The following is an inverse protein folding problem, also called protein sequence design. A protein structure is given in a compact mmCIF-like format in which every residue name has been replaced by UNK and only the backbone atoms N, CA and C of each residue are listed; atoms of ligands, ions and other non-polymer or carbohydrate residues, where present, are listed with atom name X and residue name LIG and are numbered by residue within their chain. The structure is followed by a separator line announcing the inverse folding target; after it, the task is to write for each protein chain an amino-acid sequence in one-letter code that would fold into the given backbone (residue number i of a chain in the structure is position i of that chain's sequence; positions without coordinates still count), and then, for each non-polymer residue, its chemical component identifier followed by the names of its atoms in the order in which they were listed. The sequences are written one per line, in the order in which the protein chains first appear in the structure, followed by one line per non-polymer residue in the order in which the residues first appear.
data_IF_747434311311
#
_entry.id   IF_747434311311
#
_cell.length_a   1.000
_cell.length_b   1.000
_cell.length_c   1.000
_cell.angle_alpha   90.00
_cell.angle_beta   90.00
_cell.angle_gamma   90.00
#
_symmetry.space_group_name_H-M   'P 1'
#
loop_
_entity.id
_entity.type
_entity.pdbx_description
1 polymer ?
#
# COMPACT_ATOMS: atom_id res chain seq x y z
N UNK A 1 23.55 -35.83 -19.23
CA UNK A 1 23.19 -36.82 -19.22
C UNK A 1 21.76 -36.77 -19.44
N UNK A 2 20.75 -37.07 -20.96
CA UNK A 2 19.56 -36.67 -20.53
C UNK A 2 18.64 -38.19 -20.42
N UNK A 3 17.99 -38.27 -19.25
CA UNK A 3 17.25 -39.34 -18.76
C UNK A 3 15.30 -39.11 -19.56
N UNK A 4 15.19 -39.67 -20.68
CA UNK A 4 13.80 -40.04 -20.98
C UNK A 4 13.52 -41.64 -21.03
N UNK A 5 11.81 -41.57 -20.47
CA UNK A 5 11.27 -42.77 -20.64
C UNK A 5 10.02 -42.36 -19.95
N UNK A 6 9.06 -42.11 -20.76
CA UNK A 6 7.86 -42.63 -20.89
C UNK A 6 6.51 -43.18 -20.29
N UNK A 7 5.21 -43.06 -20.40
CA UNK A 7 4.30 -42.15 -20.00
C UNK A 7 3.95 -44.00 -19.33
N UNK A 8 3.75 -44.01 -17.83
CA UNK A 8 2.19 -45.19 -17.46
C UNK A 8 0.97 -44.47 -17.64
N UNK A 9 -0.16 -45.24 -18.87
CA UNK A 9 -1.36 -45.41 -19.48
C UNK A 9 -1.84 -46.37 -18.03
N UNK A 10 -3.00 -46.11 -17.36
CA UNK A 10 -4.02 -46.86 -16.85
C UNK A 10 -5.20 -46.08 -16.69
N UNK A 11 -5.89 -45.92 -17.50
CA UNK A 11 -7.52 -45.56 -17.72
C UNK A 11 -8.32 -47.04 -16.04
N UNK A 12 -9.04 -45.83 -15.22
CA UNK A 12 -9.70 -46.25 -14.41
C UNK A 12 -11.28 -45.35 -14.04
N UNK A 13 -11.92 -45.60 -15.33
CA UNK A 13 -12.94 -45.02 -14.86
C UNK A 13 -14.35 -45.17 -14.26
N UNK A 14 -14.52 -44.93 -12.84
CA UNK A 14 -15.28 -45.18 -11.75
C UNK A 14 -16.50 -44.21 -11.71
N UNK A 15 -17.57 -45.09 -11.73
CA UNK A 15 -18.53 -44.01 -11.74
C UNK A 15 -18.99 -43.87 -10.36
N UNK A 16 -19.46 -42.56 -10.05
CA UNK A 16 -20.33 -42.42 -8.45
C UNK A 16 -21.59 -42.01 -9.20
N UNK A 17 -22.87 -42.79 -9.00
CA UNK A 17 -23.85 -41.97 -9.07
C UNK A 17 -24.30 -41.17 -8.22
N UNK A 18 -25.79 -40.72 -8.18
CA UNK A 18 -26.63 -38.89 -7.64
C UNK A 18 -26.80 -39.76 -6.37
N UNK A 19 -26.57 -38.28 -5.42
CA UNK A 19 -26.73 -38.18 -4.29
C UNK A 19 -27.20 -37.15 -4.27
N UNK A 20 -28.77 -36.60 -4.11
CA UNK A 20 -29.59 -35.33 -4.03
C UNK A 20 -30.08 -35.07 -2.60
N UNK A 21 -29.01 -33.88 -2.16
CA UNK A 21 -29.96 -33.68 -0.84
C UNK A 21 -30.21 -32.04 -1.07
N UNK A 22 -31.13 -31.72 -1.15
CA UNK A 22 -32.00 -30.38 -1.19
C UNK A 22 -31.91 -30.33 0.71
N UNK A 23 -30.81 -29.24 0.17
CA UNK A 23 -30.85 -28.29 2.00
C UNK A 23 -30.68 -26.52 1.26
N UNK A 24 -31.67 -25.53 1.18
CA UNK A 24 -32.01 -24.75 0.82
C UNK A 24 -31.50 -23.57 1.68
N UNK A 25 -30.11 -22.96 2.30
CA UNK A 25 -29.85 -21.96 2.91
C UNK A 25 -29.51 -21.03 2.26
N UNK A 26 -30.39 -20.02 1.81
CA UNK A 26 -30.43 -18.52 1.05
C UNK A 26 -29.51 -17.83 2.14
N UNK A 27 -28.42 -17.91 3.11
CA UNK A 27 -27.80 -17.01 3.46
C UNK A 27 -27.54 -15.53 2.42
N UNK A 28 -28.33 -15.01 2.17
CA UNK A 28 -28.04 -13.81 1.41
C UNK A 28 -27.24 -12.38 2.66
N UNK A 29 -26.22 -13.53 2.85
CA UNK A 29 -25.35 -12.47 3.63
C UNK A 29 -24.61 -11.57 3.04
N UNK A 30 -25.16 -10.31 2.95
CA UNK A 30 -24.59 -9.32 2.08
C UNK A 30 -23.49 -9.16 2.07
N UNK A 31 -22.32 -10.02 1.47
CA UNK A 31 -21.24 -9.97 1.46
C UNK A 31 -20.72 -8.10 1.06
N UNK A 32 -20.69 -7.45 2.23
CA UNK A 32 -20.03 -5.87 1.68
C UNK A 32 -18.36 -6.26 1.00
N UNK A 33 -18.76 -6.61 0.35
CA UNK A 33 -17.42 -6.60 -0.69
C UNK A 33 -16.85 -5.24 -0.78
N UNK A 34 -16.16 -5.12 0.51
CA UNK A 34 -15.57 -3.35 0.61
C UNK A 34 -14.43 -3.63 0.02
N UNK A 35 -15.55 -2.78 -1.25
CA UNK A 35 -14.29 -2.47 -2.40
C UNK A 35 -13.10 -2.14 -2.07
N UNK A 36 -12.15 -2.64 -2.92
CA UNK A 36 -10.68 -2.36 -2.71
C UNK A 36 -10.49 -1.42 -3.90
N UNK A 37 -10.43 -0.52 -3.36
CA UNK A 37 -10.25 1.27 -4.07
C UNK A 37 -9.08 1.04 -4.75
N UNK A 38 -9.55 0.19 -6.00
CA UNK A 38 -8.10 0.51 -6.84
C UNK A 38 -7.56 1.91 -7.19
N UNK A 39 -6.38 2.22 -6.83
CA UNK A 39 -6.05 3.37 -7.03
C UNK A 39 -4.92 2.81 -8.33
N UNK A 40 -4.95 3.60 -9.41
CA UNK A 40 -3.82 4.26 -10.42
C UNK A 40 -2.47 4.28 -9.99
N UNK A 41 -1.26 4.07 -10.44
CA UNK A 41 -0.22 4.27 -9.52
C UNK A 41 0.22 5.71 -9.75
N UNK A 42 -0.06 6.54 -10.37
CA UNK A 42 -0.01 7.87 -10.29
C UNK A 42 -0.33 8.60 -9.06
N UNK A 43 -1.93 7.71 -8.76
CA UNK A 43 -2.56 8.45 -7.58
C UNK A 43 -1.84 7.92 -5.89
N UNK A 44 -1.28 6.86 -6.23
CA UNK A 44 -0.58 6.14 -5.25
C UNK A 44 0.50 6.73 -5.04
N UNK A 45 1.28 6.96 -6.07
CA UNK A 45 2.54 7.64 -5.78
C UNK A 45 2.61 9.37 -5.56
N UNK A 46 1.76 9.86 -5.59
CA UNK A 46 1.10 11.22 -5.39
C UNK A 46 0.92 11.15 -4.03
N UNK A 47 -0.25 10.59 -3.59
CA UNK A 47 -0.58 10.37 -2.45
C UNK A 47 0.35 10.16 -1.44
N UNK A 48 1.17 8.71 -1.63
CA UNK A 48 2.45 8.34 -1.09
C UNK A 48 3.52 9.90 -0.82
N UNK A 49 3.67 10.70 -1.77
CA UNK A 49 4.19 12.13 -1.76
C UNK A 49 4.21 12.99 -0.60
N UNK A 50 2.68 13.32 -0.89
CA UNK A 50 1.84 14.00 0.56
C UNK A 50 1.86 13.25 1.81
N UNK A 51 2.38 12.10 2.19
CA UNK A 51 2.39 11.47 3.09
C UNK A 51 3.93 11.46 3.84
N UNK A 52 4.82 11.33 2.59
CA UNK A 52 6.19 11.25 3.46
C UNK A 52 6.86 12.39 3.74
N UNK A 53 6.20 13.80 2.86
CA UNK A 53 6.70 15.23 3.08
C UNK A 53 5.85 16.12 4.36
N UNK A 54 5.01 15.34 4.92
CA UNK A 54 4.38 15.81 5.79
C UNK A 54 4.64 15.02 6.73
N UNK A 55 5.02 13.90 7.18
CA UNK A 55 5.33 13.13 7.93
C UNK A 55 6.85 13.50 8.65
N UNK A 56 7.61 14.10 7.55
CA UNK A 56 8.53 14.43 7.71
C UNK A 56 8.85 15.62 8.09
N UNK A 57 8.13 16.46 7.73
CA UNK A 57 8.21 18.33 8.77
C UNK A 57 7.43 17.79 9.76
N UNK A 58 6.72 16.77 10.43
CA UNK A 58 6.41 16.35 11.73
C UNK A 58 8.03 16.04 12.46
N UNK A 59 8.51 14.84 11.70
CA UNK A 59 9.96 14.34 12.38
C UNK A 59 10.78 15.93 12.48
N UNK A 60 10.80 16.96 11.46
CA UNK A 60 11.90 17.52 11.74
C UNK A 60 11.92 18.71 13.44
N UNK A 61 10.48 18.87 13.59
CA UNK A 61 9.72 19.41 14.65
C UNK A 61 9.90 18.76 15.78
N UNK A 62 9.21 17.17 15.93
CA UNK A 62 9.21 16.01 16.62
C UNK A 62 9.81 15.36 17.23
N UNK A 63 11.27 14.74 16.03
CA UNK A 63 12.58 13.66 16.59
C UNK A 63 13.03 13.88 17.19
N UNK A 64 13.92 13.25 18.12
CA UNK A 64 14.86 13.25 18.93
C UNK A 64 16.37 12.86 18.49
N UNK A 65 16.14 11.88 17.78
CA UNK A 65 17.28 10.96 17.45
C UNK A 65 17.78 11.82 16.11
N UNK A 66 18.84 12.23 16.17
CA UNK A 66 19.54 12.66 15.06
C UNK A 66 19.63 12.44 13.87
N UNK A 67 19.64 11.03 13.61
CA UNK A 67 19.34 10.34 12.67
C UNK A 67 18.19 10.47 12.23
N UNK A 68 17.49 10.47 12.38
CA UNK A 68 15.80 10.67 12.34
C UNK A 68 15.67 11.73 11.80
N UNK A 69 15.82 12.63 12.24
CA UNK A 69 15.88 14.02 11.66
C UNK A 69 16.73 14.37 10.66
N UNK A 70 18.15 13.58 10.11
CA UNK A 70 18.69 14.00 9.18
C UNK A 70 18.04 13.09 8.22
N UNK A 71 17.53 11.58 8.19
CA UNK A 71 16.78 11.27 7.38
C UNK A 71 15.60 12.36 6.76
N UNK A 72 14.55 12.43 7.92
CA UNK A 72 13.40 13.20 7.21
C UNK A 72 13.83 14.51 6.45
N UNK A 73 15.00 15.05 6.80
CA UNK A 73 15.31 16.11 6.19
C UNK A 73 15.87 15.81 3.89
N UNK A 74 16.28 14.81 4.77
CA UNK A 74 16.70 13.59 3.10
C UNK A 74 15.55 13.44 2.25
N UNK A 75 14.36 12.83 3.00
CA UNK A 75 13.22 12.97 2.14
C UNK A 75 12.39 13.82 2.01
N UNK A 76 12.50 14.94 2.68
CA UNK A 76 11.71 16.25 1.91
C UNK A 76 12.27 17.07 1.03
N UNK A 77 14.02 16.71 0.58
CA UNK A 77 14.52 17.23 -0.44
C UNK A 77 14.47 16.39 -1.01
N UNK A 78 14.50 15.05 -1.32
CA UNK A 78 14.14 14.11 -2.55
C UNK A 78 12.29 14.17 -3.07
N UNK A 79 11.82 13.32 -1.86
CA UNK A 79 10.43 13.91 -2.74
C UNK A 79 9.92 15.62 -2.96
N UNK A 80 10.07 16.30 -3.00
CA UNK A 80 10.10 17.86 -3.30
C UNK A 80 10.33 17.79 -4.81
N UNK A 81 11.52 16.88 -5.07
CA UNK A 81 11.76 17.55 -6.36
C UNK A 81 10.94 16.05 -7.30
N UNK A 82 11.01 15.16 -6.44
CA UNK A 82 9.55 13.67 -7.79
C UNK A 82 8.19 14.24 -7.56
N UNK A 83 8.06 15.15 -6.45
CA UNK A 83 6.46 15.49 -6.47
C UNK A 83 6.52 16.53 -7.62
N UNK A 84 7.23 16.87 -8.11
CA UNK A 84 7.16 18.21 -8.96
C UNK A 84 7.48 17.50 -10.19
N UNK A 85 8.24 16.45 -10.60
CA UNK A 85 8.21 15.73 -12.03
C UNK A 85 6.76 15.24 -11.97
N UNK A 86 6.58 14.31 -11.41
CA UNK A 86 5.40 13.85 -11.07
C UNK A 86 4.19 14.58 -11.46
N UNK A 87 3.83 15.41 -10.86
CA UNK A 87 2.75 16.41 -11.68
C UNK A 87 2.95 17.39 -12.96
N UNK A 88 4.27 17.34 -13.35
CA UNK A 88 4.78 17.78 -14.70
C UNK A 88 4.16 16.27 -15.55
N UNK A 89 4.59 15.52 -14.80
CA UNK A 89 4.32 13.75 -16.09
C UNK A 89 2.92 13.81 -16.30
N UNK A 90 2.01 14.19 -15.05
CA UNK A 90 0.69 13.78 -15.19
C UNK A 90 0.07 15.15 -15.91
N UNK A 91 0.04 16.04 -16.00
CA UNK A 91 -0.52 17.45 -16.68
C UNK A 91 0.04 17.36 -18.35
N UNK A 92 1.09 16.66 -18.88
CA UNK A 92 1.71 15.71 -20.02
C UNK A 92 0.34 14.85 -20.63
N UNK A 93 0.52 13.99 -19.68
CA UNK A 93 -0.33 12.98 -20.08
C UNK A 93 -2.15 13.33 -20.08
N UNK A 94 -2.35 14.06 -19.37
CA UNK A 94 -4.14 14.68 -18.84
C UNK A 94 -4.35 14.17 -17.74
N UNK A 95 -3.27 13.18 -16.99
CA UNK A 95 -3.80 12.73 -15.26
C UNK A 95 -4.03 13.58 -14.54
N UNK A 96 -5.15 13.64 -13.74
CA UNK A 96 -5.27 14.34 -12.71
C UNK A 96 -4.54 13.36 -11.38
N UNK A 97 -3.94 14.23 -10.80
CA UNK A 97 -3.41 13.28 -9.38
C UNK A 97 -4.52 14.04 -8.21
N UNK A 98 -4.65 13.27 -7.17
CA UNK A 98 -5.35 13.49 -6.36
C UNK A 98 -4.28 14.76 -4.89
N UNK A 99 -4.87 15.75 -4.50
CA UNK A 99 -4.48 16.85 -3.84
C UNK A 99 -4.19 16.79 -2.40
N UNK A 100 -4.79 15.87 -1.68
CA UNK A 100 -5.12 14.79 -0.43
C UNK A 100 -4.89 13.92 -0.27
N UNK A 101 -4.32 13.37 0.57
CA UNK A 101 -4.15 11.63 1.08
C UNK A 101 -4.84 10.76 0.56
N UNK A 102 -4.88 10.04 0.07
CA UNK A 102 -5.44 8.78 -0.40
C UNK A 102 -5.90 8.15 1.09
N UNK A 103 -7.26 7.56 1.45
CA UNK A 103 -7.20 6.90 2.69
C UNK A 103 -6.44 5.74 3.50
N UNK A 104 -5.46 5.04 2.47
CA UNK A 104 -4.35 4.15 2.63
C UNK A 104 -3.30 5.46 3.69
N UNK A 105 -3.06 6.14 3.29
CA UNK A 105 -2.05 7.45 3.51
C UNK A 105 -2.56 7.70 4.84
N UNK A 106 -3.65 8.34 4.86
CA UNK A 106 -4.32 8.91 5.61
C UNK A 106 -4.35 8.58 7.15
N UNK A 107 -4.44 6.81 6.82
CA UNK A 107 -4.64 5.72 7.93
C UNK A 107 -2.54 5.82 8.67
N UNK A 108 -2.15 6.15 7.99
CA UNK A 108 -0.55 5.87 8.38
C UNK A 108 -0.40 7.11 8.84
N UNK A 109 -0.88 8.55 8.69
CA UNK A 109 -0.47 9.58 9.08
C UNK A 109 -1.31 10.12 10.56
N UNK A 110 -2.73 9.47 10.67
CA UNK A 110 -3.03 9.47 12.13
C UNK A 110 -2.85 9.47 13.26
N UNK A 111 -2.38 8.58 13.15
CA UNK A 111 -1.85 8.05 14.72
C UNK A 111 -0.35 8.37 15.26
N UNK A 112 0.30 9.05 13.77
CA UNK A 112 1.63 9.71 14.21
C UNK A 112 1.32 11.22 14.48
N UNK A 113 0.49 11.79 13.89
CA UNK A 113 0.25 13.16 14.37
C UNK A 113 -0.34 13.09 16.19
N UNK A 114 -0.88 12.11 16.51
CA UNK A 114 -1.46 11.82 17.98
C UNK A 114 -0.06 11.62 19.10
N UNK A 115 1.34 11.64 18.33
CA UNK A 115 2.15 11.13 19.04
C UNK A 115 2.74 12.22 19.49
N UNK A 116 3.37 12.35 20.90
CA UNK A 116 3.99 13.65 21.37
C UNK A 116 5.65 13.27 20.80
N UNK A 117 6.53 14.27 20.96
CA UNK A 117 8.14 14.70 20.97
C UNK A 117 8.26 12.97 22.09
N UNK A 118 9.38 12.17 21.05
CA UNK A 118 10.31 11.18 21.77
C UNK A 118 10.45 9.71 21.37
N UNK A 119 10.96 8.72 21.58
CA UNK A 119 11.04 7.64 20.69
C UNK A 119 10.32 6.96 20.01
N UNK A 120 8.83 6.87 21.06
CA UNK A 120 7.81 6.16 20.06
C UNK A 120 7.28 7.28 18.74
N UNK A 121 7.10 8.24 18.77
CA UNK A 121 7.47 9.25 17.66
C UNK A 121 8.43 8.73 16.25
N UNK A 122 9.64 8.89 16.86
CA UNK A 122 10.85 8.03 15.89
C UNK A 122 10.40 7.13 15.43
N UNK A 123 10.59 5.76 16.38
CA UNK A 123 10.19 5.14 16.17
C UNK A 123 8.85 4.55 14.63
N UNK A 124 7.60 5.47 15.03
CA UNK A 124 6.35 5.58 14.06
C UNK A 124 6.50 6.03 13.04
N UNK A 125 7.11 6.81 12.89
CA UNK A 125 8.14 7.90 11.87
C UNK A 125 8.82 6.83 11.00
N UNK A 126 10.00 6.23 11.27
CA UNK A 126 10.57 5.43 10.55
C UNK A 126 9.77 3.76 9.58
N UNK A 127 8.64 3.44 10.96
CA UNK A 127 7.92 2.46 10.12
C UNK A 127 6.43 3.12 8.73
N UNK A 128 6.29 3.80 9.31
CA UNK A 128 5.70 4.71 8.47
C UNK A 128 6.05 4.69 7.34
N UNK A 129 6.97 5.34 6.69
CA UNK A 129 7.94 6.00 5.97
C UNK A 129 8.17 3.93 4.90
N UNK A 130 8.45 2.86 6.20
CA UNK A 130 8.59 1.88 5.17
C UNK A 130 7.08 1.71 4.75
N UNK A 131 6.30 1.57 5.52
CA UNK A 131 5.21 1.08 4.85
C UNK A 131 4.89 2.09 3.34
N UNK A 132 4.88 3.48 3.43
CA UNK A 132 3.96 4.25 2.05
C UNK A 132 4.97 3.63 1.22
N UNK A 133 6.62 3.62 1.32
CA UNK A 133 7.05 2.87 0.47
C UNK A 133 6.59 1.78 -0.27
N UNK A 134 6.46 0.61 0.77
CA UNK A 134 5.63 -0.94 0.43
C UNK A 134 4.33 -0.78 -0.63
N UNK A 135 3.69 0.36 -0.28
CA UNK A 135 2.33 1.02 -1.16
C UNK A 135 2.09 1.35 -2.21
N UNK A 136 3.46 1.74 -3.19
CA UNK A 136 3.80 2.37 -4.25
C UNK A 136 4.17 1.11 -4.92
#
# INVERSE_FOLDING_TARGET
MKIALLPFLAAGMLTFSLGACSSTKTDSGAVTTQATETYSFPEMAASSDLFETRSSELAQARGINPAVRIFAKLMLSEHGSYSEELKSLAAQKNITLPTTMLPVHQRLMEPMTELNIGEKFDKRYMDGQIKAHELV
#
